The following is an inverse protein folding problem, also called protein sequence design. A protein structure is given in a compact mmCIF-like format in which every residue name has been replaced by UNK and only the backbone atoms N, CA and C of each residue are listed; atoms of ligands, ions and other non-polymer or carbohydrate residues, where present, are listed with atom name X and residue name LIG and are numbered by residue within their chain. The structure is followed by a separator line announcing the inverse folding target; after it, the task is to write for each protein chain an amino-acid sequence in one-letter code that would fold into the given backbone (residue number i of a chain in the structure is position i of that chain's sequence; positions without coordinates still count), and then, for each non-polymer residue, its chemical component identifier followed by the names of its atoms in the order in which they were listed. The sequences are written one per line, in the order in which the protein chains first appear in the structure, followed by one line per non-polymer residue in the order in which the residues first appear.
data_IF_953841225104
#
_entry.id   IF_953841225104
#
_cell.length_a   1.000
_cell.length_b   1.000
_cell.length_c   1.000
_cell.angle_alpha   90.00
_cell.angle_beta   90.00
_cell.angle_gamma   90.00
#
_symmetry.space_group_name_H-M   'P 1'
#
loop_
_entity.id
_entity.type
_entity.pdbx_description
1 polymer ?
#
# COMPACT_ATOMS: atom_id res chain seq x y z
N UNK A 1 -49.38 -16.88 1.50
CA UNK A 1 -48.68 -16.74 2.71
C UNK A 1 -46.91 -16.52 2.63
N UNK A 2 -46.69 -16.64 1.20
CA UNK A 2 -44.99 -17.50 0.91
C UNK A 2 -44.79 -15.81 -0.33
N UNK A 3 -45.41 -14.41 0.24
CA UNK A 3 -45.09 -13.44 -0.65
C UNK A 3 -45.00 -12.54 0.44
N UNK A 4 -45.34 -12.40 1.91
CA UNK A 4 -45.26 -11.37 3.02
C UNK A 4 -43.68 -11.48 3.52
N UNK A 5 -42.89 -12.96 3.29
CA UNK A 5 -41.63 -12.85 4.39
C UNK A 5 -40.44 -11.90 3.51
N UNK A 6 -40.58 -12.26 2.04
CA UNK A 6 -39.37 -10.97 1.01
C UNK A 6 -39.40 -9.48 1.31
N UNK A 7 -40.45 -8.92 2.31
CA UNK A 7 -40.28 -7.54 2.19
C UNK A 7 -39.78 -7.36 3.52
N UNK A 8 -39.72 -8.13 4.75
CA UNK A 8 -38.98 -7.64 6.11
C UNK A 8 -37.42 -7.31 5.73
N UNK A 9 -36.88 -7.45 4.67
CA UNK A 9 -34.96 -7.52 5.18
C UNK A 9 -34.36 -6.33 4.67
N UNK A 10 -35.50 -5.30 3.50
CA UNK A 10 -34.70 -4.48 3.14
C UNK A 10 -35.01 -2.69 4.09
N UNK A 11 -34.88 -2.54 4.99
CA UNK A 11 -34.68 -1.52 5.82
C UNK A 11 -33.72 -0.78 5.26
N UNK A 12 -34.10 0.03 3.89
CA UNK A 12 -33.10 0.91 3.53
C UNK A 12 -32.50 2.00 4.48
N UNK A 13 -31.50 1.41 5.17
CA UNK A 13 -30.75 2.78 5.62
C UNK A 13 -29.88 3.18 4.97
N UNK A 14 -30.33 4.43 4.31
CA UNK A 14 -29.43 5.19 3.14
C UNK A 14 -27.99 5.25 4.21
N UNK A 15 -27.25 4.82 3.45
CA UNK A 15 -25.38 4.88 3.90
C UNK A 15 -25.21 6.32 3.38
N UNK A 16 -25.76 7.15 4.32
CA UNK A 16 -24.72 8.49 4.35
C UNK A 16 -23.37 8.65 4.17
N UNK A 17 -22.50 8.34 2.72
CA UNK A 17 -21.57 8.26 2.16
C UNK A 17 -21.06 9.82 2.12
N UNK A 18 -20.43 10.38 2.55
CA UNK A 18 -19.93 11.57 2.31
C UNK A 18 -18.39 10.90 1.34
N UNK A 19 -18.35 11.14 0.11
CA UNK A 19 -16.76 11.16 -0.49
C UNK A 19 -16.25 12.64 -0.11
N UNK A 20 -14.95 12.66 0.36
CA UNK A 20 -14.65 13.83 0.04
C UNK A 20 -13.32 14.04 -1.51
N UNK A 21 -13.43 15.28 -1.58
CA UNK A 21 -12.51 14.83 -3.15
C UNK A 21 -11.22 13.91 -3.13
N UNK A 22 -10.81 13.14 -1.93
CA UNK A 22 -9.52 12.64 -1.55
C UNK A 22 -9.85 11.00 -1.13
N UNK A 23 -11.10 10.71 -1.56
CA UNK A 23 -11.95 9.38 -1.51
C UNK A 23 -11.91 8.64 -0.47
N UNK A 24 -12.54 9.87 1.08
CA UNK A 24 -12.63 8.91 2.07
C UNK A 24 -13.69 8.72 2.12
N UNK A 25 -13.76 7.42 2.78
CA UNK A 25 -15.51 7.23 3.38
C UNK A 25 -15.51 7.04 4.72
N UNK A 26 -16.70 7.43 5.24
CA UNK A 26 -16.79 7.32 6.98
C UNK A 26 -18.04 6.87 6.48
N UNK A 27 -18.37 5.51 7.66
CA UNK A 27 -19.54 5.16 8.16
C UNK A 27 -20.16 5.75 9.51
N UNK A 28 -21.17 5.98 9.99
CA UNK A 28 -21.84 5.92 10.68
C UNK A 28 -21.87 5.04 11.82
N UNK A 29 -22.31 4.10 11.28
CA UNK A 29 -22.54 2.75 11.73
C UNK A 29 -21.58 1.62 11.79
N UNK A 30 -20.64 2.25 11.62
CA UNK A 30 -19.44 1.12 11.73
C UNK A 30 -18.82 0.58 12.94
N UNK A 31 -18.13 -0.22 13.37
CA UNK A 31 -17.42 -0.80 14.51
C UNK A 31 -16.41 -0.17 14.76
N UNK A 32 -15.74 0.85 13.97
CA UNK A 32 -14.72 1.78 14.10
C UNK A 32 -14.50 2.02 12.93
N UNK A 33 -14.13 3.45 13.40
CA UNK A 33 -14.12 4.49 12.15
C UNK A 33 -12.52 4.37 12.00
N UNK A 34 -12.27 3.50 10.56
CA UNK A 34 -11.47 3.30 9.79
C UNK A 34 -11.59 4.67 8.60
N UNK A 35 -10.12 4.79 8.12
CA UNK A 35 -10.09 5.61 6.86
C UNK A 35 -9.21 5.00 5.90
N UNK A 36 -9.90 5.21 4.48
CA UNK A 36 -9.30 4.54 3.33
C UNK A 36 -8.64 5.21 2.77
N UNK A 37 -7.63 5.19 2.36
CA UNK A 37 -6.53 5.51 1.46
C UNK A 37 -6.34 4.79 0.25
N UNK A 38 -6.86 5.48 -0.90
CA UNK A 38 -6.34 4.69 -2.04
C UNK A 38 -5.07 5.23 -2.81
N UNK A 39 -3.98 4.19 -3.53
CA UNK A 39 -3.21 4.86 -4.22
C UNK A 39 -3.40 4.08 -5.67
N UNK A 40 -3.76 5.11 -6.48
CA UNK A 40 -4.28 4.00 -8.24
C UNK A 40 -3.33 5.32 -9.21
N UNK A 41 -3.35 4.60 -10.31
CA UNK A 41 -2.27 4.84 -11.28
C UNK A 41 -0.91 4.90 -10.67
N UNK A 42 0.00 6.08 -11.38
CA UNK A 42 1.07 6.60 -11.69
C UNK A 42 1.32 7.00 -10.46
N UNK A 43 2.33 6.69 -9.20
CA UNK A 43 3.13 7.98 -8.18
C UNK A 43 3.62 8.99 -8.59
N UNK A 44 3.25 10.44 -8.64
CA UNK A 44 3.64 11.64 -9.12
C UNK A 44 4.38 11.72 -8.05
N UNK A 45 5.79 12.30 -8.76
CA UNK A 45 6.78 12.92 -7.58
C UNK A 45 6.79 14.80 -7.95
N UNK A 46 7.96 15.00 -8.05
CA UNK A 46 8.34 16.24 -8.32
C UNK A 46 7.88 16.99 -9.66
N UNK A 47 7.93 15.88 -10.58
CA UNK A 47 7.36 16.50 -11.98
C UNK A 47 5.67 16.09 -12.12
N UNK A 48 5.03 17.47 -12.51
CA UNK A 48 3.84 17.02 -13.24
C UNK A 48 3.61 16.17 -14.07
N UNK A 49 2.95 14.94 -14.14
CA UNK A 49 2.49 14.27 -15.16
C UNK A 49 1.04 14.98 -16.20
N UNK A 50 0.92 14.46 -17.21
CA UNK A 50 -0.41 14.96 -18.07
C UNK A 50 -1.26 15.03 -17.53
N UNK A 51 -2.71 15.53 -17.53
CA UNK A 51 -3.79 15.88 -16.34
C UNK A 51 -4.77 14.37 -17.26
N UNK A 52 -4.17 14.00 -18.13
CA UNK A 52 -5.22 12.66 -19.00
C UNK A 52 -4.44 11.34 -17.90
N UNK A 53 -3.24 11.63 -17.23
CA UNK A 53 -2.94 10.30 -16.76
C UNK A 53 -3.58 10.19 -15.39
N UNK A 54 -3.95 8.95 -14.77
CA UNK A 54 -4.51 8.47 -13.26
C UNK A 54 -3.08 8.37 -12.45
N UNK A 55 -3.32 9.53 -11.56
CA UNK A 55 -2.23 9.87 -11.40
C UNK A 55 -2.60 9.63 -9.33
N UNK A 56 -1.56 9.06 -8.48
CA UNK A 56 -1.26 9.24 -7.09
C UNK A 56 -0.02 10.67 -6.70
N UNK A 57 -0.94 12.04 -6.08
CA UNK A 57 -0.02 12.87 -5.85
C UNK A 57 0.71 12.55 -4.08
N UNK A 58 2.20 12.34 -4.21
CA UNK A 58 2.46 12.36 -3.06
C UNK A 58 2.64 13.59 -1.85
N UNK A 59 2.59 15.12 -2.65
CA UNK A 59 2.33 16.33 -2.04
C UNK A 59 0.33 16.55 -1.37
N UNK A 60 -0.37 15.21 -1.89
CA UNK A 60 -2.03 15.27 -1.48
C UNK A 60 -1.94 13.81 -0.21
N UNK A 61 -0.84 13.45 -0.40
CA UNK A 61 -0.92 12.31 0.48
C UNK A 61 -0.38 12.26 2.05
N UNK A 62 0.77 12.96 2.15
CA UNK A 62 1.71 13.33 2.72
C UNK A 62 0.60 14.33 3.79
N UNK A 63 0.24 15.10 3.48
CA UNK A 63 -0.81 15.84 4.49
C UNK A 63 -1.88 15.01 5.28
N UNK A 64 -2.46 14.56 4.10
CA UNK A 64 -3.61 13.43 4.61
C UNK A 64 -3.23 12.57 5.59
N UNK A 65 -1.51 11.92 5.52
CA UNK A 65 -1.38 10.72 6.44
C UNK A 65 -1.20 11.55 7.91
N UNK A 66 -0.44 12.90 7.44
CA UNK A 66 -0.42 13.33 8.52
C UNK A 66 -1.57 14.09 9.92
N UNK A 67 -2.74 14.39 9.20
CA UNK A 67 -4.11 14.61 9.59
C UNK A 67 -5.01 13.05 10.24
N UNK A 68 -4.94 11.99 9.21
CA UNK A 68 -4.89 10.68 9.71
C UNK A 68 -4.11 10.17 10.97
N UNK A 69 -2.82 10.73 11.57
CA UNK A 69 -2.12 10.29 12.54
C UNK A 69 -2.96 10.86 13.70
N UNK A 70 -2.96 12.77 13.63
CA UNK A 70 -3.54 12.92 14.83
C UNK A 70 -5.07 13.18 15.07
N UNK A 71 -5.96 12.75 14.13
CA UNK A 71 -7.33 13.10 14.58
C UNK A 71 -7.72 11.63 15.26
N UNK A 72 -7.84 12.03 16.28
CA UNK A 72 -8.43 10.67 17.50
C UNK A 72 -10.05 10.11 17.24
N UNK A 73 -11.04 10.72 16.15
CA UNK A 73 -11.72 9.84 15.77
C UNK A 73 -11.23 9.01 14.70
N UNK A 74 -10.11 9.06 14.49
CA UNK A 74 -10.05 7.60 13.87
C UNK A 74 -9.12 6.42 14.09
N UNK A 75 -9.57 5.16 14.02
CA UNK A 75 -9.00 3.76 14.47
C UNK A 75 -7.67 3.11 14.20
N UNK A 76 -7.95 3.69 12.63
CA UNK A 76 -7.09 2.09 11.68
C UNK A 76 -6.88 3.16 10.26
N UNK A 77 -6.02 2.91 9.48
CA UNK A 77 -5.75 2.66 8.12
C UNK A 77 -5.59 2.22 7.02
N UNK A 78 -6.99 1.98 5.70
CA UNK A 78 -6.77 0.65 4.95
C UNK A 78 -6.47 1.50 3.91
N UNK A 79 -4.84 0.73 3.22
CA UNK A 79 -4.47 1.27 2.04
C UNK A 79 -5.14 0.46 1.22
N UNK A 80 -5.60 0.52 -0.34
CA UNK A 80 -5.80 0.15 -1.27
C UNK A 80 -4.80 0.03 -2.73
N UNK A 81 -4.07 -0.56 -3.26
CA UNK A 81 -3.23 -0.20 -3.70
C UNK A 81 -3.50 -1.06 -5.37
N UNK A 82 -3.84 -0.28 -6.01
CA UNK A 82 -3.61 -0.42 -7.68
C UNK A 82 -2.87 0.08 -8.50
N UNK A 83 -1.53 0.32 -7.82
CA UNK A 83 -0.66 1.21 -8.93
C UNK A 83 0.77 0.75 -10.10
N UNK A 84 0.88 0.81 -10.97
CA UNK A 84 1.58 0.75 -12.08
C UNK A 84 3.50 1.18 -11.41
N UNK A 85 3.34 2.15 -10.00
CA UNK A 85 4.79 2.56 -9.74
C UNK A 85 4.70 3.83 -9.55
N UNK A 86 5.89 4.85 -9.84
CA UNK A 86 6.09 6.15 -10.78
C UNK A 86 7.87 6.26 -9.70
N UNK A 87 7.39 7.53 -9.08
CA UNK A 87 8.85 8.61 -8.38
C UNK A 87 9.17 7.62 -7.53
N UNK A 88 10.38 7.23 -7.43
CA UNK A 88 11.20 6.53 -6.26
C UNK A 88 11.11 6.99 -4.89
N UNK A 89 11.23 8.58 -5.16
CA UNK A 89 11.43 9.41 -4.01
C UNK A 89 10.12 9.78 -2.93
N UNK A 90 9.00 10.02 -3.72
CA UNK A 90 7.61 10.59 -3.48
C UNK A 90 7.45 8.98 -2.67
N UNK A 91 7.21 7.84 -3.41
CA UNK A 91 6.85 6.43 -3.20
C UNK A 91 7.53 6.29 -1.46
N UNK A 92 8.83 6.15 -1.88
CA UNK A 92 9.49 5.90 -0.63
C UNK A 92 9.19 6.90 0.73
N UNK A 93 8.79 8.35 0.63
CA UNK A 93 8.41 9.49 1.36
C UNK A 93 6.88 8.65 1.93
N UNK A 94 6.12 8.51 1.19
CA UNK A 94 4.74 8.05 1.44
C UNK A 94 4.93 6.78 2.47
N UNK A 95 6.14 5.71 1.62
CA UNK A 95 5.74 4.05 2.41
C UNK A 95 6.44 4.51 4.49
N UNK A 96 7.56 5.57 4.02
CA UNK A 96 8.12 5.85 5.71
C UNK A 96 7.10 6.38 6.56
N UNK A 97 6.09 7.39 6.05
CA UNK A 97 5.52 7.81 6.88
C UNK A 97 4.30 6.95 7.34
N UNK A 98 3.89 6.20 6.16
CA UNK A 98 2.67 4.91 7.02
C UNK A 98 3.47 3.76 7.96
N UNK A 99 4.59 3.45 7.37
CA UNK A 99 5.62 3.07 8.20
C UNK A 99 5.79 3.25 9.79
N UNK A 100 5.86 4.39 9.79
CA UNK A 100 5.98 5.33 10.92
C UNK A 100 4.62 5.50 11.90
N UNK A 101 3.83 5.34 10.84
CA UNK A 101 2.37 5.82 12.17
C UNK A 101 2.05 4.99 13.40
N UNK A 102 1.49 5.30 13.95
CA UNK A 102 1.44 4.70 15.47
C UNK A 102 0.06 3.79 15.73
N UNK A 103 -0.79 4.92 14.39
CA UNK A 103 -2.13 3.78 14.44
C UNK A 103 -1.93 2.82 13.98
N UNK A 104 -2.87 1.75 13.69
CA UNK A 104 -3.07 0.29 13.05
C UNK A 104 -3.39 0.43 11.93
N UNK A 105 -2.36 -0.17 10.74
CA UNK A 105 -2.28 0.00 9.27
C UNK A 105 -2.41 -1.63 8.57
N UNK A 106 -3.36 -1.30 7.56
CA UNK A 106 -3.27 -2.66 6.65
C UNK A 106 -3.55 -1.96 5.50
N UNK A 107 -2.77 -2.93 4.64
CA UNK A 107 -2.54 -2.89 2.76
C UNK A 107 -3.35 -3.83 2.43
N UNK A 108 -3.82 -3.55 1.22
CA UNK A 108 -4.56 -4.65 0.16
C UNK A 108 -4.08 -4.11 -1.03
N UNK A 109 -3.40 -4.96 -2.22
CA UNK A 109 -2.97 -4.85 -3.50
C UNK A 109 -4.23 -5.77 -3.80
N UNK A 110 -5.37 -4.69 -5.05
CA UNK A 110 -6.33 -5.65 -5.49
C UNK A 110 -6.16 -5.36 -7.01
N UNK A 111 -5.04 -4.85 -7.54
CA UNK A 111 -5.13 -5.62 -8.93
C UNK A 111 -3.29 -4.96 -9.15
N UNK A 112 -2.20 -4.14 -9.55
CA UNK A 112 -1.16 -4.10 -9.24
C UNK A 112 -0.50 -3.32 -7.96
N UNK A 113 0.78 -3.79 -7.85
CA UNK A 113 1.43 -3.42 -6.58
C UNK A 113 2.99 -3.40 -7.44
N UNK A 114 3.12 -2.53 -8.89
CA UNK A 114 4.32 -2.64 -9.34
C UNK A 114 5.13 -1.52 -8.97
N UNK A 115 6.66 -1.83 -8.93
CA UNK A 115 7.85 -0.90 -8.91
C UNK A 115 7.64 -0.16 -7.11
N UNK A 116 7.83 0.84 -7.52
CA UNK A 116 8.06 1.18 -5.96
C UNK A 116 6.50 1.00 -5.62
N UNK A 117 5.56 0.55 -5.61
CA UNK A 117 4.31 -0.07 -5.40
C UNK A 117 4.65 -1.51 -4.28
N UNK A 118 5.74 -1.35 -4.61
CA UNK A 118 5.97 -2.88 -3.56
C UNK A 118 6.69 -2.16 -2.56
N UNK A 119 7.51 -1.39 -1.84
CA UNK A 119 7.75 -0.88 -0.83
C UNK A 119 6.19 0.01 0.05
N UNK A 120 5.51 0.41 -1.30
CA UNK A 120 3.79 0.65 -0.33
C UNK A 120 2.96 0.03 -0.16
N UNK A 121 2.82 -1.26 -0.78
CA UNK A 121 2.53 -2.37 -0.24
C UNK A 121 2.51 -3.26 1.06
N UNK A 122 4.26 -3.26 1.19
CA UNK A 122 4.97 -3.81 2.67
C UNK A 122 4.93 -2.30 3.73
N UNK A 123 4.30 -1.24 3.73
CA UNK A 123 4.66 -0.32 4.13
C UNK A 123 3.80 -0.54 5.79
N UNK A 124 2.30 -0.98 5.44
CA UNK A 124 1.42 -1.43 6.71
C UNK A 124 2.02 -2.14 7.55
N UNK A 125 1.45 -2.18 8.36
CA UNK A 125 1.34 -3.13 10.26
C UNK A 125 1.56 -4.64 9.22
N UNK A 126 0.27 -5.12 8.73
CA UNK A 126 -0.38 -6.28 7.78
C UNK A 126 -0.66 -5.84 6.42
N UNK A 127 -0.26 -7.07 5.04
CA UNK A 127 -0.19 -6.59 4.16
C UNK A 127 -1.40 -7.76 3.34
N UNK A 128 -2.02 -7.14 2.56
CA UNK A 128 -2.81 -8.21 1.46
C UNK A 128 -2.75 -8.48 0.14
N UNK A 129 -2.73 -9.45 -0.73
CA UNK A 129 -2.85 -9.55 -1.58
C UNK A 129 -4.03 -10.42 -2.38
N UNK A 130 -5.21 -9.77 -3.51
CA UNK A 130 -6.08 -10.69 -3.54
C UNK A 130 -4.94 -11.40 -4.89
N UNK A 131 -5.65 -12.90 -5.23
CA UNK A 131 -5.38 -14.28 -5.93
C UNK A 131 -5.32 -13.24 -7.37
N UNK A 132 -6.06 -12.33 -7.54
CA UNK A 132 -5.37 -11.84 -9.12
C UNK A 132 -4.69 -10.53 -9.54
N UNK A 133 -4.27 -10.08 -8.51
CA UNK A 133 -3.20 -8.98 -8.95
C UNK A 133 -1.76 -9.75 -8.62
N UNK A 134 -0.65 -8.35 -9.11
CA UNK A 134 0.46 -9.23 -9.64
C UNK A 134 1.61 -8.16 -9.25
N UNK A 135 2.58 -8.18 -8.58
CA UNK A 135 3.31 -7.24 -7.90
C UNK A 135 5.06 -7.31 -9.31
N UNK A 136 4.99 -6.06 -9.91
CA UNK A 136 6.88 -6.34 -10.16
C UNK A 136 7.68 -5.71 -9.81
N UNK A 137 8.61 -6.68 -9.41
CA UNK A 137 9.77 -5.91 -8.80
C UNK A 137 11.10 -6.00 -9.95
N UNK A 138 11.41 -4.83 -10.13
CA UNK A 138 12.63 -4.52 -11.28
C UNK A 138 13.23 -3.68 -10.84
N UNK A 139 14.92 -3.12 -11.41
CA UNK A 139 16.14 -2.24 -10.91
C UNK A 139 15.25 -0.78 -11.06
N UNK A 140 16.01 0.23 -10.24
CA UNK A 140 15.97 1.53 -10.53
C UNK A 140 16.29 1.86 -12.16
N UNK A 141 15.01 2.45 -12.86
CA UNK A 141 15.02 2.97 -13.96
C UNK A 141 15.01 4.64 -14.36
N UNK A 142 16.32 4.88 -15.23
CA UNK A 142 15.83 6.54 -15.43
C UNK A 142 15.86 6.97 -16.94
N UNK A 143 14.98 7.76 -17.48
CA UNK A 143 15.22 8.08 -18.83
C UNK A 143 15.84 9.62 -18.39
N UNK A 144 16.47 9.84 -19.82
CA UNK A 144 17.20 11.26 -19.32
C UNK A 144 18.70 11.32 -20.41
N UNK A 145 19.57 12.68 -20.45
CA UNK A 145 21.20 12.35 -20.44
C UNK A 145 21.21 12.09 -18.88
N UNK A 146 22.61 11.09 -19.16
CA UNK A 146 23.67 10.84 -18.01
C UNK A 146 25.02 11.91 -18.24
N UNK A 147 24.87 12.78 -16.82
CA UNK A 147 26.11 13.12 -16.63
C UNK A 147 27.15 12.50 -15.37
N UNK A 148 28.26 12.03 -15.88
CA UNK A 148 29.09 11.46 -14.98
C UNK A 148 28.70 9.90 -14.96
N UNK A 149 29.14 9.17 -15.34
CA UNK A 149 28.84 8.07 -15.55
C UNK A 149 28.86 7.23 -14.06
N UNK A 150 29.74 6.95 -13.40
CA UNK A 150 30.13 6.78 -12.28
C UNK A 150 29.49 7.11 -11.13
N UNK A 151 29.06 8.22 -10.87
CA UNK A 151 28.70 9.24 -9.92
C UNK A 151 26.92 8.79 -10.01
N UNK A 152 26.38 8.45 -11.42
CA UNK A 152 25.43 7.83 -11.65
C UNK A 152 25.16 6.70 -11.15
N UNK A 153 25.83 5.52 -11.69
CA UNK A 153 25.54 4.28 -11.08
C UNK A 153 25.78 4.44 -10.00
N UNK A 154 26.45 4.63 -9.01
CA UNK A 154 26.46 4.60 -7.21
C UNK A 154 25.71 5.23 -6.71
N UNK A 155 24.84 6.17 -7.70
CA UNK A 155 23.16 6.90 -6.99
C UNK A 155 22.08 5.77 -7.47
N UNK A 156 21.98 5.08 -8.51
CA UNK A 156 21.38 3.60 -8.24
C UNK A 156 21.54 2.75 -7.54
N UNK A 157 22.82 2.19 -7.53
CA UNK A 157 23.27 1.31 -6.81
C UNK A 157 22.52 1.93 -4.92
N UNK A 158 22.91 2.76 -4.63
CA UNK A 158 22.03 3.42 -3.15
C UNK A 158 20.63 3.51 -3.07
N UNK A 159 20.17 4.14 -4.63
CA UNK A 159 18.92 4.18 -4.36
C UNK A 159 18.13 2.72 -4.58
N UNK A 160 18.49 1.73 -5.14
CA UNK A 160 18.16 0.17 -5.10
C UNK A 160 18.86 -0.06 -3.76
N UNK A 161 19.74 0.21 -2.94
CA UNK A 161 19.77 -0.28 -1.64
C UNK A 161 18.52 -0.04 -0.68
N UNK A 162 18.28 1.52 -0.75
CA UNK A 162 17.20 2.06 0.01
C UNK A 162 15.92 1.43 -0.14
N UNK A 163 15.86 0.91 -1.26
CA UNK A 163 14.34 0.29 -1.76
C UNK A 163 14.69 -1.15 -0.77
N UNK A 164 15.41 -2.04 -1.27
CA UNK A 164 16.26 -3.35 -0.85
C UNK A 164 15.85 -3.33 0.81
N UNK A 165 15.96 -2.05 1.52
CA UNK A 165 16.61 -2.21 2.89
C UNK A 165 15.39 -1.79 3.45
N UNK A 166 14.17 -1.15 3.05
CA UNK A 166 12.88 -0.64 3.44
C UNK A 166 11.93 -1.98 3.15
N UNK A 167 11.93 -2.81 2.02
CA UNK A 167 11.38 -3.81 1.68
C UNK A 167 11.41 -4.69 2.95
N UNK A 168 12.74 -5.05 3.12
CA UNK A 168 13.08 -6.46 3.48
C UNK A 168 12.85 -6.31 5.20
N UNK A 169 12.96 -4.75 5.53
CA UNK A 169 12.54 -4.72 6.90
C UNK A 169 11.18 -4.85 7.33
N UNK A 170 10.35 -4.26 6.53
CA UNK A 170 8.83 -4.32 6.36
C UNK A 170 8.14 -5.83 5.87
N UNK A 171 8.82 -6.61 5.66
CA UNK A 171 8.34 -7.84 5.38
C UNK A 171 9.43 -9.22 5.59
N UNK A 172 9.13 -10.52 5.52
CA UNK A 172 9.51 -11.59 5.74
C UNK A 172 10.17 -11.64 4.68
N UNK A 173 10.54 -11.21 3.59
CA UNK A 173 11.51 -11.65 2.82
C UNK A 173 13.10 -10.88 2.89
N UNK A 174 13.99 -11.99 2.52
CA UNK A 174 15.31 -11.93 2.84
C UNK A 174 16.18 -10.76 1.54
N UNK A 175 17.04 -9.66 2.32
CA UNK A 175 17.61 -9.00 1.25
C UNK A 175 18.01 -9.45 0.06
N UNK A 176 18.84 -10.62 -0.21
CA UNK A 176 19.51 -10.94 -1.09
C UNK A 176 18.16 -11.72 -2.05
N UNK A 177 17.04 -12.29 -1.73
CA UNK A 177 16.34 -13.15 -1.85
C UNK A 177 15.52 -11.67 -2.82
N UNK A 178 14.89 -10.81 -2.29
CA UNK A 178 14.42 -9.54 -3.20
C UNK A 178 15.62 -8.98 -3.91
N UNK A 179 16.79 -9.35 -3.66
CA UNK A 179 18.24 -8.56 -4.83
C UNK A 179 17.83 -9.85 -5.98
N UNK A 180 17.68 -10.38 -6.34
CA UNK A 180 17.79 -11.82 -6.99
C UNK A 180 16.59 -11.69 -8.04
N UNK A 181 14.86 -11.59 -6.98
CA UNK A 181 13.99 -10.84 -7.60
C UNK A 181 14.69 -9.86 -8.58
N UNK A 182 14.86 -8.84 -8.31
CA UNK A 182 14.84 -7.81 -8.76
C UNK A 182 15.89 -7.73 -9.81
N UNK A 183 16.67 -8.13 -9.95
CA UNK A 183 17.81 -8.72 -11.34
C UNK A 183 17.88 -10.01 -11.80
N UNK A 184 16.29 -10.64 -11.55
CA UNK A 184 16.44 -11.55 -12.67
C UNK A 184 16.07 -11.57 -14.01
N UNK A 185 16.65 -12.11 -15.09
CA UNK A 185 16.51 -12.54 -16.48
C UNK A 185 15.37 -13.14 -17.07
N UNK A 186 15.40 -12.59 -18.25
CA UNK A 186 14.14 -13.52 -18.67
C UNK A 186 12.74 -14.14 -18.61
N UNK A 187 12.00 -13.12 -17.63
CA UNK A 187 10.75 -13.27 -17.09
C UNK A 187 9.98 -12.07 -17.72
N UNK A 188 10.87 -10.59 -17.91
CA UNK A 188 10.39 -9.72 -18.56
C UNK A 188 10.84 -9.80 -19.74
N UNK A 189 9.88 -9.60 -21.03
CA UNK A 189 10.24 -9.32 -22.39
C UNK A 189 10.88 -9.18 -22.74
N UNK A 190 11.42 -7.77 -22.42
CA UNK A 190 12.44 -6.95 -22.77
C UNK A 190 13.26 -6.55 -21.78
N UNK A 191 13.61 -6.29 -20.32
CA UNK A 191 13.47 -6.25 -19.53
C UNK A 191 14.21 -6.70 -18.34
N UNK A 192 15.03 -7.14 -17.00
CA UNK A 192 15.49 -7.22 -15.82
C UNK A 192 14.24 -7.16 -14.91
N UNK A 193 13.72 -8.17 -13.90
CA UNK A 193 13.12 -8.32 -13.28
C UNK A 193 12.00 -9.53 -12.89
N UNK A 194 11.06 -9.44 -11.74
CA UNK A 194 10.27 -10.44 -11.91
C UNK A 194 9.08 -10.01 -11.40
N UNK A 195 8.16 -10.93 -11.92
CA UNK A 195 6.29 -10.64 -12.08
C UNK A 195 5.97 -11.45 -11.33
N UNK A 196 5.37 -11.27 -10.01
CA UNK A 196 4.59 -11.91 -8.94
C UNK A 196 3.32 -12.08 -8.51
N UNK A 197 2.78 -13.00 -9.17
CA UNK A 197 1.23 -13.34 -8.77
C UNK A 197 1.02 -13.34 -7.03
N UNK A 198 -0.31 -13.37 -6.51
CA UNK A 198 -0.46 -13.35 -5.10
C UNK A 198 -0.17 -14.55 -4.38
N UNK A 199 -0.03 -15.76 -4.15
CA UNK A 199 0.38 -16.56 -4.34
C UNK A 199 1.84 -16.57 -4.07
N UNK A 200 2.42 -16.83 -5.27
CA UNK A 200 4.12 -16.04 -4.88
C UNK A 200 4.35 -15.34 -4.51
N UNK A 201 3.75 -13.76 -4.14
CA UNK A 201 4.03 -12.92 -3.16
C UNK A 201 4.06 -13.15 -1.62
N UNK A 202 3.42 -14.11 -1.77
CA UNK A 202 3.04 -14.58 -0.25
C UNK A 202 4.11 -15.44 0.03
N UNK A 203 4.15 -16.43 -0.86
CA UNK A 203 5.48 -17.54 -0.34
C UNK A 203 6.39 -16.84 -0.27
N UNK A 204 6.81 -16.08 -1.38
CA UNK A 204 8.29 -15.40 -0.68
C UNK A 204 8.46 -14.72 0.33
N UNK A 205 7.26 -14.41 0.84
CA UNK A 205 7.07 -13.83 2.02
C UNK A 205 7.32 -12.14 1.83
N UNK A 206 6.94 -11.81 0.94
CA UNK A 206 6.79 -10.19 0.51
C UNK A 206 5.89 -9.52 1.10
N UNK A 207 4.52 -10.18 0.64
CA UNK A 207 3.14 -10.03 1.44
C UNK A 207 3.02 -10.79 2.06
N UNK A 208 2.24 -10.87 3.43
CA UNK A 208 1.86 -11.48 4.68
C UNK A 208 0.89 -12.52 4.23
N UNK A 209 -0.42 -12.43 3.66
CA UNK A 209 -1.39 -12.49 3.23
C UNK A 209 -2.07 -12.91 1.89
N UNK A 210 -2.31 -13.50 1.93
CA UNK A 210 -3.71 -13.75 0.22
C UNK A 210 -4.81 -13.57 1.16
N UNK A 211 -5.64 -12.36 0.55
CA UNK A 211 -7.11 -12.04 1.00
C UNK A 211 -7.60 -11.19 0.22
N UNK A 212 -9.11 -11.18 0.47
CA UNK A 212 -9.42 -10.17 0.10
C UNK A 212 -9.91 -8.90 1.36
N UNK A 213 -11.15 -7.86 0.70
CA UNK A 213 -11.19 -6.68 1.31
C UNK A 213 -11.68 -6.88 2.86
N UNK A 214 -12.51 -8.01 3.07
CA UNK A 214 -12.93 -8.55 4.41
C UNK A 214 -12.19 -9.54 4.86
N UNK A 215 -11.00 -9.58 4.96
CA UNK A 215 -9.98 -10.07 5.37
C UNK A 215 -9.12 -8.97 5.69
N UNK A 216 -8.81 -8.21 4.58
CA UNK A 216 -8.09 -7.00 5.24
C UNK A 216 -8.26 -5.80 6.60
N UNK A 217 -10.19 -5.79 6.19
CA UNK A 217 -10.93 -5.05 7.19
C UNK A 217 -10.43 -5.84 8.24
N UNK A 218 -10.98 -7.29 8.88
CA UNK A 218 -10.93 -7.89 9.91
C UNK A 218 -10.25 -8.24 10.79
N UNK A 219 -8.78 -8.01 10.11
CA UNK A 219 -7.58 -8.03 10.29
C UNK A 219 -7.10 -6.56 10.98
N UNK A 220 -7.32 -5.49 10.32
CA UNK A 220 -7.03 -3.77 10.77
C UNK A 220 -7.78 -3.82 12.12
N UNK A 221 -9.48 -4.42 11.99
CA UNK A 221 -10.22 -4.45 13.67
C UNK A 221 -9.64 -5.06 14.63
N UNK A 222 -9.10 -6.28 14.47
CA UNK A 222 -8.34 -6.93 15.18
C UNK A 222 -7.09 -5.95 15.66
N UNK A 223 -6.14 -5.13 14.91
CA UNK A 223 -5.00 -4.75 15.14
C UNK A 223 -5.70 -3.61 16.01
N UNK A 224 -6.93 -3.06 16.05
CA UNK A 224 -7.51 -2.12 16.79
C UNK A 224 -7.82 -1.92 17.73
N UNK A 225 -8.15 -3.57 17.94
CA UNK A 225 -8.55 -4.07 19.58
C UNK A 225 -7.23 -4.32 20.42
N UNK A 226 -6.49 -4.86 19.51
CA UNK A 226 -5.28 -5.36 20.69
C UNK A 226 -4.74 -3.76 20.94
N UNK A 227 -4.67 -2.72 20.13
CA UNK A 227 -3.93 -1.30 20.45
C UNK A 227 -4.99 -0.87 21.97
N UNK A 228 -6.28 -1.29 21.81
CA UNK A 228 -6.79 -0.87 23.47
C UNK A 228 -6.96 -1.54 24.17
N UNK A 229 -6.35 -2.81 23.90
CA UNK A 229 -6.54 -3.66 25.17
C UNK A 229 -5.24 -4.39 26.14
N UNK A 230 -3.85 -3.65 25.58
CA UNK A 230 -2.51 -3.64 25.94
C UNK A 230 -2.65 -3.16 26.99
N UNK A 231 -2.15 -2.85 28.02
CA UNK A 231 -1.93 -2.54 29.52
C UNK A 231 -0.81 -1.36 29.02
N UNK A 232 -1.44 0.14 29.38
CA UNK A 232 -0.64 1.16 29.31
C UNK A 232 0.35 1.04 29.87
N UNK A 233 2.01 1.47 29.31
CA UNK A 233 3.01 1.44 29.66
C UNK A 233 2.89 2.73 31.66
N UNK A 234 1.95 3.44 31.55
CA UNK A 234 1.52 4.02 32.83
C UNK A 234 1.15 3.16 33.90
N UNK A 235 0.72 1.41 33.48
CA UNK A 235 0.11 0.78 35.00
C UNK A 235 0.85 -0.21 35.36
N UNK A 236 2.62 -0.31 34.62
CA UNK A 236 3.23 -0.86 35.34
C UNK A 236 4.17 -0.19 36.35
#
# INVERSE_FOLDING_TARGET
AYRRQRQMCIRDRAVTCQVSDNGIFASENAKHNIHCLNVIGQIEGHYILPPQNKTTKYEHIMPALVAIEQDMSIDGLLIILNTVGGDVEAGLAISELIAGMSKPTVSIVVGGGHSIGVPLAVSARKSFIVPSATMTIHPVRMNGLLLGIPQTLSYFERMQERIINFVSKNSRIKPERFRELMMKKDELVMDVGSVLDGETAVNEGLIDSLGGLSDAVQCLYSLICLLYTSPSPRDA
#
